data_IF_781070216446
#
_entry.id   IF_781070216446
#
_cell.length_a   1.000
_cell.length_b   1.000
_cell.length_c   1.000
_cell.angle_alpha   90.00
_cell.angle_beta   90.00
_cell.angle_gamma   90.00
#
_symmetry.space_group_name_H-M   'P 1'
#
loop_
_entity.id
_entity.type
_entity.pdbx_description
1 polymer ?
#
# COMPACT_ATOMS: atom_id res chain seq x y z
N UNK A 1 23.02 -2.07 13.03
CA UNK A 1 22.07 -2.04 11.32
C UNK A 1 21.55 -3.03 10.99
N UNK A 2 19.93 -3.48 11.54
CA UNK A 2 19.29 -4.69 10.65
C UNK A 2 19.26 -4.48 9.81
N UNK A 3 19.74 -5.27 8.55
CA UNK A 3 19.34 -5.08 7.10
C UNK A 3 17.79 -5.85 7.15
N UNK A 4 17.14 -5.15 7.29
CA UNK A 4 15.57 -5.04 6.29
C UNK A 4 15.41 -6.08 5.41
N UNK A 5 15.03 -7.40 5.72
CA UNK A 5 14.84 -7.98 4.11
C UNK A 5 13.53 -7.85 3.53
N UNK A 6 13.44 -7.62 2.37
CA UNK A 6 12.73 -7.25 1.84
C UNK A 6 11.37 -8.59 1.70
N UNK A 7 10.61 -8.28 2.28
CA UNK A 7 9.45 -9.62 2.01
C UNK A 7 8.58 -8.88 1.18
N UNK A 8 8.43 -9.80 0.35
CA UNK A 8 7.49 -9.77 -0.99
C UNK A 8 6.21 -10.79 -0.86
N UNK A 9 4.89 -9.82 -0.70
CA UNK A 9 3.91 -10.50 -0.51
C UNK A 9 2.84 -10.56 -1.96
N UNK A 10 2.91 -11.43 -2.54
CA UNK A 10 1.88 -11.40 -3.57
C UNK A 10 0.35 -11.94 -3.15
N UNK A 11 -0.87 -10.90 -3.05
CA UNK A 11 -1.61 -11.04 -2.91
C UNK A 11 -2.35 -11.87 -4.28
N UNK A 12 -3.34 -12.69 -4.19
CA UNK A 12 -4.44 -13.30 -5.24
C UNK A 12 -5.72 -12.61 -5.28
N UNK A 13 -5.85 -11.60 -5.76
CA UNK A 13 -7.37 -10.92 -6.07
C UNK A 13 -8.26 -11.08 -7.31
N UNK A 14 -8.24 -12.38 -7.78
CA UNK A 14 -8.88 -12.77 -8.49
C UNK A 14 -10.45 -13.21 -8.34
N UNK A 15 -10.78 -12.78 -6.80
CA UNK A 15 -12.07 -12.94 -6.37
C UNK A 15 -12.40 -11.33 -6.21
N UNK A 16 -13.35 -10.65 -6.85
CA UNK A 16 -13.74 -9.13 -7.06
C UNK A 16 -13.94 -8.79 -5.55
N UNK A 17 -14.66 -9.45 -4.50
CA UNK A 17 -15.00 -9.47 -2.93
C UNK A 17 -13.56 -9.05 -2.64
N UNK A 18 -12.75 -9.84 -2.98
CA UNK A 18 -11.30 -9.04 -2.10
C UNK A 18 -10.61 -8.26 -2.45
N UNK A 19 -10.36 -7.48 -3.86
CA UNK A 19 -10.68 -6.61 -4.58
C UNK A 19 -10.06 -5.37 -3.77
N UNK A 20 -12.44 -5.57 -3.32
CA UNK A 20 -13.13 -4.48 -2.71
C UNK A 20 -12.86 -4.25 -1.68
N UNK A 21 -12.39 -5.40 -0.62
CA UNK A 21 -12.06 -5.15 0.51
C UNK A 21 -10.38 -4.76 0.88
N UNK A 22 -9.97 -4.95 -0.02
CA UNK A 22 -8.29 -4.25 0.00
C UNK A 22 -8.14 -3.11 -0.17
N UNK A 23 -9.04 -2.48 -0.91
CA UNK A 23 -9.19 -0.96 -1.05
C UNK A 23 -9.81 -0.29 -0.34
N UNK A 24 -10.76 -1.20 0.30
CA UNK A 24 -11.41 -0.22 1.56
C UNK A 24 -10.46 -0.23 2.49
N UNK A 25 -10.38 -1.38 3.14
CA UNK A 25 -8.85 -1.29 4.47
C UNK A 25 -7.72 -0.09 3.87
N UNK A 26 -7.28 -0.05 2.75
CA UNK A 26 -6.20 0.76 2.49
C UNK A 26 -6.46 2.18 2.42
N UNK A 27 -7.99 2.50 2.08
CA UNK A 27 -8.82 3.99 1.72
C UNK A 27 -8.90 3.96 3.60
N UNK A 28 -9.23 3.38 4.51
CA UNK A 28 -9.72 3.32 5.91
C UNK A 28 -8.16 3.67 6.28
N UNK A 29 -7.25 2.99 6.28
CA UNK A 29 -5.46 3.04 7.18
C UNK A 29 -5.43 4.90 6.41
N UNK A 30 -5.38 5.36 5.23
CA UNK A 30 -5.25 6.53 4.67
C UNK A 30 -5.70 7.58 5.71
N UNK A 31 -7.37 7.13 5.43
CA UNK A 31 -8.22 8.48 6.27
C UNK A 31 -7.72 8.17 7.72
N UNK A 32 -7.49 7.28 8.42
CA UNK A 32 -6.90 7.12 9.99
C UNK A 32 -5.51 7.73 9.87
N UNK A 33 -4.73 7.67 8.83
CA UNK A 33 -3.49 8.35 9.16
C UNK A 33 -3.33 10.06 8.96
N UNK A 34 -4.32 10.65 8.18
CA UNK A 34 -4.87 11.87 7.94
C UNK A 34 -5.44 12.38 9.05
N UNK A 35 -6.29 11.92 9.87
CA UNK A 35 -6.69 12.45 10.84
C UNK A 35 -5.48 12.58 11.90
N UNK A 36 -4.87 11.76 12.29
CA UNK A 36 -3.56 12.25 13.17
C UNK A 36 -2.63 12.71 12.93
N UNK A 37 -2.72 13.31 11.54
CA UNK A 37 -1.80 14.83 11.21
C UNK A 37 -2.81 16.09 11.27
N UNK A 38 -3.98 15.89 11.72
CA UNK A 38 -4.77 16.78 12.00
C UNK A 38 -4.89 17.45 12.93
N UNK A 39 -4.08 16.08 13.75
CA UNK A 39 -4.02 16.38 15.46
C UNK A 39 -3.80 17.55 15.97
N UNK A 40 -4.24 18.74 16.49
CA UNK A 40 -3.19 19.79 17.45
C UNK A 40 -2.43 19.09 18.46
N UNK A 41 -2.59 17.79 18.93
CA UNK A 41 -1.39 17.24 19.50
C UNK A 41 -0.11 16.83 18.73
N UNK A 42 -0.04 16.06 17.75
CA UNK A 42 1.14 15.53 16.89
C UNK A 42 1.91 16.31 16.28
N UNK A 43 2.73 16.12 16.68
CA UNK A 43 4.69 16.66 17.03
C UNK A 43 4.72 16.73 15.29
N UNK A 44 5.47 17.68 14.99
CA UNK A 44 5.90 17.71 13.27
C UNK A 44 6.84 16.29 12.82
N UNK A 45 7.24 15.56 13.49
CA UNK A 45 7.86 14.38 13.03
C UNK A 45 6.87 13.17 12.79
N UNK A 46 5.72 13.46 14.30
CA UNK A 46 4.72 12.56 14.04
C UNK A 46 3.91 12.63 12.42
N UNK A 47 3.37 13.98 12.33
CA UNK A 47 2.86 14.66 11.05
C UNK A 47 3.64 14.06 9.94
N UNK A 48 4.76 14.02 9.85
CA UNK A 48 5.77 13.64 8.95
C UNK A 48 5.15 12.56 8.40
N UNK A 49 5.01 11.61 9.52
CA UNK A 49 5.43 9.99 9.12
C UNK A 49 3.75 9.64 8.93
N UNK A 50 2.68 10.14 9.40
CA UNK A 50 1.57 9.94 9.00
C UNK A 50 0.84 10.47 7.76
N UNK A 51 1.70 11.62 6.91
CA UNK A 51 1.60 11.93 5.75
C UNK A 51 2.45 10.83 4.90
N UNK A 52 3.54 10.24 4.78
CA UNK A 52 3.95 9.80 4.15
C UNK A 52 2.81 8.24 4.40
N UNK A 53 2.40 8.04 5.19
CA UNK A 53 1.07 6.53 5.44
C UNK A 53 0.79 7.57 4.59
N UNK A 54 -0.39 7.87 4.69
CA UNK A 54 -1.45 8.50 4.00
C UNK A 54 -1.37 8.27 2.33
N UNK A 55 -0.11 8.93 2.03
CA UNK A 55 0.56 8.76 0.94
C UNK A 55 0.83 7.41 -0.04
N UNK A 56 1.33 7.08 0.86
CA UNK A 56 2.09 5.39 0.73
C UNK A 56 0.05 4.51 0.07
N UNK A 57 -0.27 4.92 1.25
CA UNK A 57 -1.67 3.77 1.27
C UNK A 57 -2.51 4.41 -0.05
N UNK A 58 -2.45 5.83 -0.33
CA UNK A 58 -3.05 5.91 -1.24
C UNK A 58 -2.83 5.90 -3.02
N UNK A 59 -1.47 5.99 -2.90
CA UNK A 59 -0.89 5.18 -3.58
C UNK A 59 -0.86 3.71 -4.11
N UNK A 60 -0.68 2.75 -3.07
CA UNK A 60 -1.19 1.55 -3.51
C UNK A 60 -2.99 1.34 -3.88
N UNK A 61 -3.64 1.85 -3.70
CA UNK A 61 -4.65 1.85 -3.80
C UNK A 61 -4.92 2.28 -5.83
N UNK A 62 -3.78 3.32 -5.90
CA UNK A 62 -3.97 3.92 -7.51
C UNK A 62 -3.23 2.69 -7.96
N UNK A 63 -2.44 2.01 -7.51
CA UNK A 63 -1.70 0.76 -7.95
C UNK A 63 -2.47 -0.01 -8.36
N UNK A 64 -3.34 -0.69 -7.62
CA UNK A 64 -4.49 -1.84 -7.12
C UNK A 64 -5.32 -1.48 -8.49
N UNK A 65 -6.31 0.09 -8.60
CA UNK A 65 -7.10 -0.04 -9.88
C UNK A 65 -6.95 0.22 -10.85
N UNK A 66 -5.17 0.64 -11.15
CA UNK A 66 -4.58 0.90 -12.15
C UNK A 66 -4.87 -0.90 -12.70
N UNK A 67 -4.08 -1.82 -12.18
CA UNK A 67 -4.36 -3.35 -12.35
C UNK A 67 -5.03 -3.84 -12.69
N UNK A 68 -6.38 -3.76 -11.50
CA UNK A 68 -7.43 -4.25 -12.26
C UNK A 68 -8.26 -3.79 -13.49
N UNK A 69 -7.69 -2.72 -14.19
CA UNK A 69 -7.85 -2.70 -15.70
C UNK A 69 -7.10 -3.04 -16.67
N UNK A 70 -5.69 -3.54 -16.03
CA UNK A 70 -5.45 -4.81 -17.14
C UNK A 70 -4.76 -5.95 -16.59
N UNK A 71 -5.59 -7.06 -16.90
CA UNK A 71 -5.10 -8.10 -16.68
C UNK A 71 -3.72 -8.95 -17.74
N UNK A 72 -2.72 -8.12 -17.56
CA UNK A 72 -1.76 -8.28 -18.09
C UNK A 72 -0.81 -9.42 -17.08
N UNK A 73 -0.48 -10.56 -16.92
CA UNK A 73 0.84 -11.24 -16.58
C UNK A 73 2.27 -10.52 -16.42
N UNK A 74 2.44 -10.18 -15.23
CA UNK A 74 3.81 -9.55 -14.38
C UNK A 74 4.12 -10.85 -14.40
N UNK A 75 5.09 -11.15 -15.54
CA UNK A 75 6.25 -11.76 -15.75
C UNK A 75 7.22 -12.23 -14.84
N UNK A 76 7.05 -13.29 -13.64
CA UNK A 76 8.45 -13.06 -12.63
C UNK A 76 9.93 -12.78 -12.76
N UNK A 77 10.72 -11.79 -12.68
CA UNK A 77 11.90 -11.82 -13.04
C UNK A 77 12.87 -12.95 -12.84
N UNK A 78 13.04 -13.77 -13.77
CA UNK A 78 13.74 -14.85 -14.02
C UNK A 78 15.55 -14.99 -12.73
N UNK A 79 14.89 -15.87 -11.91
CA UNK A 79 16.27 -15.45 -10.90
C UNK A 79 16.96 -17.37 -11.53
N UNK A 80 17.05 -17.64 -12.58
CA UNK A 80 17.94 -18.39 -13.02
C UNK A 80 19.13 -18.28 -13.22
N UNK A 81 20.46 -17.55 -12.54
CA UNK A 81 21.38 -17.48 -12.71
C UNK A 81 22.33 -17.98 -11.42
N UNK A 82 22.61 -19.16 -11.81
CA UNK A 82 23.84 -19.65 -11.35
C UNK A 82 25.17 -19.91 -11.87
#
# INVERSE_FOLDING_TARGET
MTEQTPHHVTLDLTDEGRHAVLIAALQEYADAALDSVERDESTTAERDHFQIIATTAQGLVDEIMAAGGHAVPVAAPDLSSS
#
